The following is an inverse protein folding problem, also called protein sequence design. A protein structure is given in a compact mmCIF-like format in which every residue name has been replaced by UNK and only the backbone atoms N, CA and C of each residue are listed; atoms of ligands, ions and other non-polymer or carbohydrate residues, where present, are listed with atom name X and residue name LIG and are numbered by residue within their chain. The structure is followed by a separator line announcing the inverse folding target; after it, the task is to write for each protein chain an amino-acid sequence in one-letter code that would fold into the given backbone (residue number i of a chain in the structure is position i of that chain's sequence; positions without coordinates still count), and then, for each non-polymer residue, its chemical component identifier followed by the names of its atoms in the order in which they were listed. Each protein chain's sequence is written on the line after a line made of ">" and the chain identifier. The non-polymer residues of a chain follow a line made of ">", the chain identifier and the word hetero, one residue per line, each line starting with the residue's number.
data_IF_681427835711
#
_entry.id   IF_681427835711
#
_cell.length_a   1.000
_cell.length_b   1.000
_cell.length_c   1.000
_cell.angle_alpha   90.00
_cell.angle_beta   90.00
_cell.angle_gamma   90.00
#
_symmetry.space_group_name_H-M   'P 1'
#
loop_
_entity.id
_entity.type
_entity.pdbx_description
1 polymer ?
#
# COMPACT_ATOMS: atom_id res chain seq x y z
N UNK A 1 1.15 20.37 23.50
CA UNK A 1 1.54 19.10 22.89
C UNK A 1 1.34 18.62 21.84
N UNK A 2 1.89 18.79 20.47
CA UNK A 2 1.68 18.19 19.45
C UNK A 2 1.77 17.18 19.20
N UNK A 3 0.55 16.00 19.59
CA UNK A 3 0.66 14.32 19.77
C UNK A 3 1.32 14.10 17.85
N UNK A 4 2.47 13.09 18.36
CA UNK A 4 3.15 13.16 16.92
C UNK A 4 2.63 11.77 16.69
N UNK A 5 1.81 11.55 15.88
CA UNK A 5 1.00 10.62 15.35
C UNK A 5 2.38 9.75 14.17
N UNK A 6 2.47 8.27 14.50
CA UNK A 6 2.96 7.81 13.75
C UNK A 6 2.93 8.15 12.35
N UNK A 7 4.04 8.29 11.68
CA UNK A 7 3.58 8.58 10.36
C UNK A 7 3.80 7.44 9.78
N UNK A 8 2.57 6.77 8.74
CA UNK A 8 2.67 6.06 7.80
C UNK A 8 3.75 6.22 6.63
N UNK A 9 5.09 5.53 6.93
CA UNK A 9 6.07 5.91 6.70
C UNK A 9 6.18 4.96 5.38
N UNK A 10 5.82 3.52 5.20
CA UNK A 10 6.15 2.54 4.52
C UNK A 10 5.15 1.90 3.71
N UNK A 11 5.34 1.22 2.67
CA UNK A 11 3.87 0.72 1.41
C UNK A 11 3.03 -0.24 2.74
N UNK A 12 3.87 -1.13 2.91
CA UNK A 12 2.76 -2.38 3.70
C UNK A 12 2.54 -1.87 4.71
N UNK A 13 2.65 -0.93 5.46
CA UNK A 13 1.36 -0.46 6.07
C UNK A 13 0.04 0.41 5.54
N UNK A 14 0.32 1.34 4.76
CA UNK A 14 0.10 1.92 3.37
C UNK A 14 -1.64 1.17 3.15
N UNK A 15 -0.75 -0.37 2.87
CA UNK A 15 -1.73 -1.39 1.98
C UNK A 15 -2.58 -1.68 2.82
N UNK A 16 -1.99 -2.13 3.86
CA UNK A 16 -3.47 -2.40 5.32
C UNK A 16 -4.16 -1.60 5.89
N UNK A 17 -4.05 -0.14 5.70
CA UNK A 17 -4.80 0.78 6.34
C UNK A 17 -5.76 1.19 5.61
N UNK A 18 -4.96 1.01 3.88
CA UNK A 18 -6.25 1.67 2.55
C UNK A 18 -7.09 0.33 2.83
N UNK A 19 -6.24 -0.94 2.43
CA UNK A 19 -7.49 -2.61 2.82
C UNK A 19 -8.82 -2.01 3.77
N UNK A 20 -8.19 -1.75 5.47
CA UNK A 20 -9.03 -1.66 6.15
C UNK A 20 -10.18 -0.53 6.12
N UNK A 21 -9.71 0.69 5.70
CA UNK A 21 -10.10 1.53 5.40
C UNK A 21 -11.56 1.65 4.02
N UNK A 22 -11.27 0.81 2.82
CA UNK A 22 -12.18 0.66 2.18
C UNK A 22 -13.16 -0.69 2.61
N UNK A 23 -13.23 -1.66 4.06
CA UNK A 23 -13.66 -2.13 4.35
C UNK A 23 -13.61 -3.36 3.54
N UNK A 24 -12.33 -4.37 2.83
CA UNK A 24 -11.95 -4.87 2.24
C UNK A 24 -11.16 -5.80 3.20
N UNK A 25 -11.43 -7.32 3.01
CA UNK A 25 -10.63 -8.44 3.65
C UNK A 25 -9.14 -8.70 2.79
N UNK A 26 -8.54 -9.37 3.22
CA UNK A 26 -7.03 -9.83 2.70
C UNK A 26 -7.38 -10.93 1.56
N UNK A 27 -8.42 -11.68 1.93
CA UNK A 27 -8.66 -12.87 0.80
C UNK A 27 -9.43 -12.13 -0.48
N UNK A 28 -10.27 -10.75 -0.19
CA UNK A 28 -11.26 -10.15 -1.35
C UNK A 28 -10.16 -9.16 -2.03
N UNK A 29 -9.53 -8.76 -1.66
CA UNK A 29 -7.70 -8.01 -2.51
C UNK A 29 -7.09 -8.99 -3.19
N UNK A 30 -6.85 -10.12 -2.37
CA UNK A 30 -5.73 -11.32 -2.94
C UNK A 30 -6.50 -11.99 -4.36
N UNK A 31 -8.36 -12.00 -4.29
CA UNK A 31 -8.83 -12.44 -5.55
C UNK A 31 -9.21 -11.51 -6.16
N UNK A 32 -9.52 -10.18 -6.37
CA UNK A 32 -8.90 -9.01 -7.17
C UNK A 32 -7.72 -8.69 -8.23
N UNK A 33 -7.00 -8.92 -7.06
CA UNK A 33 -5.00 -9.12 -7.57
C UNK A 33 -4.97 -10.31 -8.40
N UNK A 34 -5.38 -11.46 -8.39
CA UNK A 34 -5.50 -12.47 -8.78
C UNK A 34 -4.57 -13.60 -8.13
N UNK A 35 -4.05 -13.03 -6.91
CA UNK A 35 -2.71 -14.12 -6.00
C UNK A 35 -3.88 -14.86 -5.32
N UNK A 36 -2.40 -15.45 -4.24
CA UNK A 36 -3.32 -16.25 -2.87
C UNK A 36 -3.11 -15.19 -2.15
N UNK A 37 -4.40 -15.33 -0.84
CA UNK A 37 -4.49 -14.69 0.61
C UNK A 37 -3.17 -14.64 1.62
N UNK A 38 -2.14 -15.67 1.41
CA UNK A 38 -0.89 -15.52 1.56
C UNK A 38 0.21 -14.35 1.00
N UNK A 39 0.51 -14.17 -0.30
CA UNK A 39 1.26 -13.14 -0.91
C UNK A 39 0.41 -11.83 -0.71
N UNK A 40 -0.93 -11.57 -0.51
CA UNK A 40 -0.94 -10.33 -0.84
C UNK A 40 -0.94 -9.78 1.44
N UNK A 41 -1.02 -10.97 2.09
CA UNK A 41 -0.44 -10.59 3.69
C UNK A 41 1.01 -10.59 3.84
N UNK A 42 1.57 -11.25 2.97
CA UNK A 42 3.22 -10.90 2.93
C UNK A 42 3.68 -9.47 2.59
N UNK A 43 2.44 -8.73 1.47
CA UNK A 43 2.65 -7.54 1.15
C UNK A 43 2.30 -6.65 2.02
N UNK A 44 1.11 -6.81 2.95
CA UNK A 44 1.03 -5.59 4.14
C UNK A 44 1.96 -5.91 5.07
N UNK A 45 2.83 -7.03 5.33
CA UNK A 45 3.85 -7.45 6.62
C UNK A 45 5.36 -6.96 5.74
N UNK A 46 5.22 -6.54 4.52
CA UNK A 46 6.30 -6.11 4.23
C UNK A 46 7.38 -7.34 3.80
N UNK A 47 7.04 -8.78 3.45
CA UNK A 47 7.66 -10.06 3.37
C UNK A 47 8.03 -10.48 2.62
N UNK A 48 7.21 -9.70 1.13
CA UNK A 48 7.20 -9.74 -0.34
C UNK A 48 6.90 -8.09 -0.58
N UNK A 49 7.48 -7.97 -2.03
CA UNK A 49 6.48 -6.75 -2.69
C UNK A 49 5.64 -6.95 -3.57
N UNK A 50 4.54 -5.74 -3.70
CA UNK A 50 4.34 -6.01 -5.18
C UNK A 50 4.63 -5.93 -6.24
N UNK A 51 4.43 -6.71 -7.58
CA UNK A 51 5.30 -6.39 -9.03
C UNK A 51 4.40 -4.60 -9.52
N UNK A 52 5.33 -4.29 -10.38
CA UNK A 52 4.87 -3.13 -10.56
C UNK A 52 3.23 -3.14 -11.20
N UNK A 53 2.88 -4.38 -11.56
CA UNK A 53 1.62 -4.36 -12.29
C UNK A 53 0.39 -4.59 -11.15
N UNK A 54 0.87 -5.52 -9.79
CA UNK A 54 -0.08 -5.16 -8.85
C UNK A 54 0.25 -4.24 -8.50
N UNK A 55 0.78 -3.13 -8.07
CA UNK A 55 1.10 -1.96 -7.42
C UNK A 55 -0.03 -0.49 -8.12
N UNK A 56 0.30 -0.94 -9.88
CA UNK A 56 -1.17 -0.07 -10.62
C UNK A 56 -2.31 -1.00 -9.94
N UNK A 57 -2.61 -1.90 -10.18
CA UNK A 57 -3.72 -2.53 -10.07
C UNK A 57 -4.46 -1.60 -8.44
N UNK A 58 -3.66 -1.67 -7.12
CA UNK A 58 -3.70 -1.32 -5.93
C UNK A 58 -3.66 0.20 -5.79
N UNK A 59 -2.76 1.07 -6.74
CA UNK A 59 -3.49 2.41 -7.36
C UNK A 59 -4.88 2.99 -7.46
N UNK A 60 -5.32 1.67 -8.54
CA UNK A 60 -6.93 2.08 -8.88
C UNK A 60 -7.58 1.47 -7.89
N UNK A 61 -7.77 0.44 -7.45
CA UNK A 61 -8.59 -0.08 -6.17
C UNK A 61 -8.40 0.74 -5.17
N UNK A 62 -7.69 1.42 -4.76
CA UNK A 62 -8.05 1.96 -3.72
C UNK A 62 -8.15 3.73 -4.11
N UNK A 63 -7.99 4.45 -5.21
CA UNK A 63 -8.04 5.45 -5.94
C UNK A 63 -6.93 6.47 -4.89
N UNK A 64 -5.87 6.26 -5.26
CA UNK A 64 -4.67 7.09 -4.83
C UNK A 64 -3.86 6.88 -6.25
N UNK A 65 -2.56 7.60 -5.95
CA UNK A 65 -1.21 7.40 -6.67
C UNK A 65 -0.19 6.27 -6.73
N UNK A 66 0.25 6.08 -7.02
CA UNK A 66 1.34 5.43 -7.14
C UNK A 66 2.63 5.98 -6.40
N UNK A 67 2.39 7.42 -6.34
CA UNK A 67 2.89 8.37 -5.15
C UNK A 67 3.06 8.46 -4.29
N UNK A 68 1.57 8.18 -3.60
CA UNK A 68 1.67 8.19 -2.31
C UNK A 68 1.64 6.88 -1.59
N UNK A 69 1.62 5.53 -2.72
CA UNK A 69 2.04 4.20 -2.17
C UNK A 69 3.51 4.38 -1.82
N UNK A 70 4.25 4.95 -2.77
CA UNK A 70 5.45 4.87 -2.81
C UNK A 70 6.56 5.79 -1.85
N UNK A 71 5.85 6.85 -1.31
CA UNK A 71 6.25 7.92 -0.42
C UNK A 71 7.01 8.63 -1.21
N UNK A 72 6.88 8.71 -2.69
CA UNK A 72 7.26 9.93 -3.22
C UNK A 72 6.64 11.28 -2.97
N UNK A 73 7.27 11.99 -2.78
CA UNK A 73 7.20 13.95 -2.02
C UNK A 73 7.98 14.21 -3.25
N UNK A 74 7.39 15.64 -2.80
CA UNK A 74 7.93 16.87 -3.88
C UNK A 74 9.26 17.22 -3.42
N UNK A 75 9.36 17.11 -2.12
CA UNK A 75 10.91 17.53 -1.41
C UNK A 75 11.67 16.37 -1.41
N UNK A 76 11.04 15.02 -1.75
CA UNK A 76 12.48 13.99 -2.57
C UNK A 76 12.74 14.17 -3.43
N UNK A 77 11.71 14.73 -4.29
CA UNK A 77 12.15 14.74 -6.05
C UNK A 77 13.90 16.11 -6.09
N UNK A 78 14.11 16.89 -4.71
CA UNK A 78 14.94 17.92 -5.33
C UNK A 78 16.63 17.44 -4.72
N UNK A 79 16.29 16.05 -4.55
CA UNK A 79 17.88 14.96 -3.88
C UNK A 79 18.66 14.52 -5.39
N UNK A 80 18.22 14.76 -6.37
CA UNK A 80 18.65 13.92 -7.53
C UNK A 80 18.92 15.04 -8.44
#
# INVERSE_FOLDING_TARGET
>A
MRKRYPKIENLNQKLKMLRVYHNYTQSEIAKILDVNRSTYAYYETGRAEPSLGVLKMLSAIYHVSTDFLLDISDEENQKF
#
